data_IF_884009766367
#
_entry.id   IF_884009766367
#
_cell.length_a   1.000
_cell.length_b   1.000
_cell.length_c   1.000
_cell.angle_alpha   90.00
_cell.angle_beta   90.00
_cell.angle_gamma   90.00
#
_symmetry.space_group_name_H-M   'P 1'
#
loop_
_entity.id
_entity.type
_entity.pdbx_description
1 polymer ?
#
# COMPACT_ATOMS: atom_id res chain seq x y z
N UNK A 1 -6.01 -22.75 -1.08
CA UNK A 1 -5.65 -22.44 -1.09
C UNK A 1 -5.24 -22.15 0.35
N UNK A 2 -3.83 -21.70 0.12
CA UNK A 2 -3.18 -20.78 1.70
C UNK A 2 -3.35 -19.48 1.91
N UNK A 3 -4.25 -19.00 2.07
CA UNK A 3 -4.74 -17.57 2.78
C UNK A 3 -3.30 -17.41 3.65
N UNK A 4 -1.90 -16.90 3.24
CA UNK A 4 -1.35 -16.49 4.25
C UNK A 4 -2.19 -15.28 5.51
N UNK A 5 -2.05 -15.61 6.24
CA UNK A 5 -2.84 -14.60 7.06
C UNK A 5 -2.17 -13.31 7.89
N UNK A 6 -1.08 -12.91 6.74
CA UNK A 6 -0.63 -12.01 6.94
C UNK A 6 -1.28 -10.53 6.55
N UNK A 7 -1.16 -10.19 8.42
CA UNK A 7 -1.91 -9.41 8.87
C UNK A 7 -1.34 -7.67 8.08
N UNK A 8 -0.63 -7.83 7.20
CA UNK A 8 -0.01 -6.68 5.90
C UNK A 8 -0.66 -6.59 4.74
N UNK A 9 -1.91 -7.50 4.82
CA UNK A 9 -2.73 -7.50 3.64
C UNK A 9 -4.13 -7.70 4.43
N UNK A 10 -5.01 -6.96 5.05
CA UNK A 10 -6.24 -7.05 5.70
C UNK A 10 -7.23 -6.25 4.68
N UNK A 11 -8.48 -6.68 4.64
CA UNK A 11 -9.70 -6.38 4.18
C UNK A 11 -10.77 -6.00 5.41
N UNK A 12 -11.33 -4.47 5.51
CA UNK A 12 -11.95 -3.99 6.09
C UNK A 12 -13.28 -4.20 5.71
N UNK A 13 -14.60 -4.86 7.05
CA UNK A 13 -15.59 -4.93 6.67
C UNK A 13 -16.33 -3.75 6.27
N UNK A 14 -17.27 -3.36 5.78
CA UNK A 14 -18.27 -2.08 5.04
C UNK A 14 -19.07 -1.85 6.79
N UNK A 15 -19.60 -2.59 7.40
CA UNK A 15 -19.57 -1.96 8.97
C UNK A 15 -19.38 -0.87 9.77
N UNK A 16 -19.10 0.31 9.89
CA UNK A 16 -18.26 1.09 11.03
C UNK A 16 -17.93 0.88 12.09
N UNK A 17 -18.93 -0.26 12.89
CA UNK A 17 -17.73 -0.47 14.42
C UNK A 17 -17.32 -1.97 14.09
N UNK A 18 -17.22 -2.46 12.99
CA UNK A 18 -16.50 -3.93 13.02
C UNK A 18 -15.01 -3.30 12.16
N UNK A 19 -15.63 -1.95 11.20
CA UNK A 19 -14.11 -1.40 10.52
C UNK A 19 -13.12 -0.79 11.67
N UNK A 20 -13.71 -0.04 12.67
CA UNK A 20 -13.10 0.87 13.41
C UNK A 20 -12.57 -0.42 14.37
N UNK A 21 -13.04 -1.37 14.83
CA UNK A 21 -11.94 -2.41 15.86
C UNK A 21 -11.08 -2.86 14.77
N UNK A 22 -11.48 -3.59 13.70
CA UNK A 22 -10.61 -3.90 13.03
C UNK A 22 -9.12 -3.23 12.61
N UNK A 23 -9.45 -1.49 12.81
CA UNK A 23 -8.27 -0.93 12.07
C UNK A 23 -7.46 -0.50 14.02
N UNK A 24 -8.36 -0.85 14.99
CA UNK A 24 -7.50 -0.80 15.83
C UNK A 24 -6.48 -1.77 16.37
N UNK A 25 -7.31 -3.05 15.62
CA UNK A 25 -6.56 -4.13 15.70
C UNK A 25 -5.43 -4.34 15.08
N UNK A 26 -5.09 -4.01 13.60
CA UNK A 26 -4.01 -3.90 12.81
C UNK A 26 -3.17 -2.86 13.50
N UNK A 27 -3.52 -1.72 13.73
CA UNK A 27 -2.73 -0.63 14.62
C UNK A 27 -1.47 -1.45 16.07
N UNK A 28 -2.56 -2.06 16.47
CA UNK A 28 -1.80 -3.05 17.18
C UNK A 28 -0.63 -3.89 16.37
N UNK A 29 -1.01 -4.38 15.70
CA UNK A 29 -0.05 -5.45 15.03
C UNK A 29 0.67 -4.97 14.42
N UNK A 30 1.00 -3.74 13.47
CA UNK A 30 1.62 -3.10 13.61
C UNK A 30 2.79 -2.67 14.37
N UNK A 31 2.37 -2.08 15.23
CA UNK A 31 3.19 -1.59 16.37
C UNK A 31 4.06 -2.54 16.79
N UNK A 32 3.43 -4.09 17.33
CA UNK A 32 4.09 -4.68 17.94
C UNK A 32 4.58 -6.08 17.25
N UNK A 33 4.73 -5.88 15.94
CA UNK A 33 5.02 -6.69 15.20
C UNK A 33 5.99 -6.23 13.80
N UNK A 34 6.09 -4.90 13.97
CA UNK A 34 6.79 -4.03 12.98
C UNK A 34 8.39 -4.53 12.79
N UNK A 35 9.17 -5.28 13.72
CA UNK A 35 10.28 -5.74 12.84
C UNK A 35 10.72 -6.50 12.35
N UNK A 36 9.77 -7.29 12.36
CA UNK A 36 9.69 -8.87 11.15
C UNK A 36 9.63 -7.97 9.38
N UNK A 37 8.41 -7.40 9.43
CA UNK A 37 8.20 -6.57 7.87
C UNK A 37 9.26 -5.55 7.57
N UNK A 38 9.65 -5.12 8.61
CA UNK A 38 10.67 -3.46 8.39
C UNK A 38 12.31 -4.49 7.88
N UNK A 39 12.53 -5.81 8.66
CA UNK A 39 13.55 -6.45 8.19
C UNK A 39 13.83 -6.63 6.65
N UNK A 40 12.39 -6.85 6.30
CA UNK A 40 11.83 -7.59 4.91
C UNK A 40 12.03 -6.49 3.92
N UNK A 41 12.44 -4.96 4.41
CA UNK A 41 12.26 -3.93 3.14
C UNK A 41 13.87 -4.27 2.95
N UNK A 42 14.15 -3.55 1.21
CA UNK A 42 15.28 -3.90 1.30
C UNK A 42 16.12 -3.16 0.99
N UNK A 43 17.69 -3.43 2.05
CA UNK A 43 18.82 -2.55 1.77
C UNK A 43 19.05 -1.84 1.18
N UNK A 44 18.21 -0.60 0.62
CA UNK A 44 18.01 0.08 -1.07
C UNK A 44 19.51 1.25 -0.02
N UNK A 45 20.28 1.62 -1.23
CA UNK A 45 21.26 3.06 -0.67
C UNK A 45 20.37 4.22 -0.58
N UNK A 46 20.14 4.58 0.32
CA UNK A 46 19.48 6.21 0.40
C UNK A 46 19.63 7.36 -1.28
N UNK A 47 21.10 6.56 -2.31
CA UNK A 47 20.81 7.31 -3.84
C UNK A 47 20.32 6.31 -4.56
N UNK A 48 19.61 5.40 -4.00
CA UNK A 48 18.96 3.94 -5.27
C UNK A 48 17.48 4.62 -5.15
N UNK A 49 16.72 4.69 -6.25
CA UNK A 49 15.65 4.18 -6.45
C UNK A 49 15.16 2.84 -6.36
N UNK A 50 14.12 2.47 -5.80
CA UNK A 50 13.19 1.04 -6.03
C UNK A 50 12.20 0.69 -6.31
N UNK A 51 12.24 0.18 -6.99
CA UNK A 51 10.74 -0.13 -7.37
C UNK A 51 10.24 -1.63 -7.81
N UNK A 52 9.55 -2.33 -7.24
CA UNK A 52 9.11 -3.41 -6.68
C UNK A 52 7.48 -3.94 -7.23
N UNK A 53 7.37 -4.84 -8.34
CA UNK A 53 5.83 -5.35 -8.46
C UNK A 53 5.55 -6.79 -8.59
N UNK A 54 5.43 -7.15 -7.27
CA UNK A 54 4.32 -8.54 -7.01
C UNK A 54 2.97 -8.37 -7.92
N UNK A 55 2.89 -9.34 -8.91
CA UNK A 55 1.61 -9.29 -9.37
C UNK A 55 0.83 -10.19 -9.76
N UNK A 56 -0.20 -11.11 -8.82
CA UNK A 56 -0.66 -12.04 -9.11
C UNK A 56 -2.20 -12.31 -10.18
N UNK A 57 -2.37 -12.98 -11.05
CA UNK A 57 -3.18 -12.56 -12.00
C UNK A 57 -4.35 -13.89 -11.26
N UNK A 58 -5.58 -12.88 -11.37
CA UNK A 58 -6.62 -13.53 -10.81
C UNK A 58 -7.50 -14.63 -12.04
N UNK A 59 -7.70 -15.69 -11.36
CA UNK A 59 -8.26 -16.62 -12.20
C UNK A 59 -9.52 -16.42 -12.46
N UNK A 60 -10.43 -15.93 -11.85
CA UNK A 60 -12.09 -15.76 -12.14
C UNK A 60 -12.12 -14.02 -13.08
N UNK A 61 -11.35 -13.03 -13.15
CA UNK A 61 -11.96 -11.82 -13.56
C UNK A 61 -10.87 -11.70 -14.53
N UNK A 62 -9.42 -13.14 -15.04
CA UNK A 62 -8.23 -12.14 -15.70
C UNK A 62 -8.11 -10.69 -15.14
N UNK A 63 -8.26 -10.62 -13.93
CA UNK A 63 -7.59 -9.17 -13.27
C UNK A 63 -6.31 -9.32 -12.45
N UNK A 64 -5.38 -7.81 -12.95
CA UNK A 64 -4.20 -8.49 -12.04
C UNK A 64 -4.65 -7.80 -10.81
N UNK A 65 -4.18 -8.71 -9.46
CA UNK A 65 -4.22 -7.79 -8.37
C UNK A 65 -2.90 -7.79 -8.02
N UNK A 66 -2.10 -6.86 -7.72
CA UNK A 66 -0.41 -6.26 -7.53
C UNK A 66 0.01 -5.92 -6.31
N UNK A 67 0.74 -6.45 -5.43
CA UNK A 67 1.25 -5.22 -4.10
C UNK A 67 2.51 -4.29 -5.16
N UNK A 68 2.50 -3.12 -5.36
CA UNK A 68 3.30 -2.14 -5.53
C UNK A 68 4.05 -1.57 -4.13
N UNK A 69 5.77 -1.61 -4.09
CA UNK A 69 6.20 -1.07 -3.33
C UNK A 69 7.08 -0.39 -4.04
N UNK A 70 7.38 0.84 -3.72
CA UNK A 70 8.40 1.93 -4.10
C UNK A 70 9.18 3.02 -2.69
N UNK A 71 10.21 2.91 -3.46
CA UNK A 71 11.12 3.68 -2.52
C UNK A 71 11.93 4.59 -3.34
N UNK A 72 11.91 6.53 -3.31
CA UNK A 72 12.42 7.54 -4.19
C UNK A 72 13.05 8.66 -3.02
N UNK A 73 13.57 8.99 -3.19
CA UNK A 73 14.49 10.09 -2.35
C UNK A 73 13.65 11.55 -2.94
N UNK A 74 12.75 12.34 -2.13
CA UNK A 74 12.11 13.29 -2.74
C UNK A 74 13.24 14.56 -1.67
N UNK A 75 13.64 15.56 -2.59
CA UNK A 75 13.61 16.73 -2.39
C UNK A 75 12.87 17.53 -1.48
N UNK A 76 13.37 17.59 -0.08
CA UNK A 76 12.28 18.62 1.04
C UNK A 76 12.01 17.97 2.36
N UNK A 77 11.20 18.57 3.38
CA UNK A 77 10.92 18.30 4.53
C UNK A 77 10.00 17.60 4.46
N UNK A 78 9.90 16.72 5.53
CA UNK A 78 8.97 15.51 6.12
C UNK A 78 7.22 16.51 5.58
N UNK A 79 7.99 17.61 6.55
CA UNK A 79 6.24 18.76 6.20
C UNK A 79 6.10 19.15 5.13
N UNK A 80 7.00 19.31 3.96
CA UNK A 80 6.58 19.54 2.85
C UNK A 80 5.84 18.18 1.94
N UNK A 81 6.52 17.15 2.40
CA UNK A 81 5.74 15.54 1.76
C UNK A 81 4.52 15.43 2.18
N UNK A 82 3.99 16.07 3.65
CA UNK A 82 3.01 15.58 4.66
C UNK A 82 1.76 16.30 3.62
N UNK A 83 1.84 17.68 3.19
CA UNK A 83 1.47 18.77 2.96
C UNK A 83 1.21 18.29 1.41
N UNK A 84 1.98 17.67 0.80
CA UNK A 84 1.45 17.41 -0.65
C UNK A 84 0.83 16.24 -0.73
N UNK A 85 1.29 15.51 0.12
CA UNK A 85 -0.04 14.29 0.12
C UNK A 85 -1.38 14.51 0.48
N UNK A 86 -1.54 15.38 1.50
CA UNK A 86 -2.54 15.69 2.34
C UNK A 86 -3.69 16.94 1.55
N UNK A 87 -3.08 17.50 -0.16
CA UNK A 87 -3.45 18.02 -0.91
C UNK A 87 -3.55 17.74 -2.05
N UNK A 88 -3.12 16.66 -2.46
CA UNK A 88 -2.88 15.85 -3.57
C UNK A 88 -3.07 14.18 -3.62
N UNK A 89 -3.83 13.64 -2.39
CA UNK A 89 -3.96 12.26 -2.52
C UNK A 89 -5.03 11.40 -3.38
N UNK A 90 -5.41 11.94 -4.40
CA UNK A 90 -6.26 11.01 -5.44
C UNK A 90 -5.47 11.79 -6.49
N UNK A 91 -4.70 12.62 -6.39
CA UNK A 91 -4.09 13.22 -8.24
C UNK A 91 -2.81 12.36 -8.16
N UNK A 92 -1.98 12.22 -6.95
CA UNK A 92 -0.47 11.45 -6.57
C UNK A 92 -0.69 9.85 -6.67
N UNK A 93 -1.80 9.34 -6.31
CA UNK A 93 -1.61 7.56 -6.09
C UNK A 93 -2.53 7.20 -7.51
N UNK A 94 -3.25 7.97 -8.29
CA UNK A 94 -3.89 7.74 -9.41
C UNK A 94 -3.90 9.08 -10.70
N UNK A 95 -2.96 8.66 -11.35
CA UNK A 95 -2.69 9.68 -12.24
C UNK A 95 -3.49 8.64 -13.71
N UNK A 96 -4.59 9.20 -13.85
CA UNK A 96 -5.27 8.27 -14.85
C UNK A 96 -6.46 7.08 -14.57
N UNK A 97 -7.66 6.69 -14.14
CA UNK A 97 -8.01 6.27 -14.31
C UNK A 97 -9.73 7.00 -15.04
N UNK A 98 -8.76 7.12 -16.41
CA UNK A 98 -10.00 7.44 -17.35
C UNK A 98 -9.38 7.61 -18.46
N UNK A 99 -9.75 6.28 -18.68
CA UNK A 99 -10.04 5.81 -20.67
C UNK A 99 -9.97 4.58 -21.01
N UNK A 100 -10.80 4.17 -20.32
CA UNK A 100 -11.48 2.85 -21.67
C UNK A 100 -13.09 2.51 -21.57
N UNK A 101 -13.81 3.67 -21.91
CA UNK A 101 -15.73 3.53 -21.79
C UNK A 101 -15.25 3.69 -23.37
N UNK A 102 -14.58 2.71 -23.93
CA UNK A 102 -14.82 2.27 -25.94
C UNK A 102 -16.18 2.09 -26.07
N UNK A 103 -17.09 2.85 -26.89
CA UNK A 103 -18.32 2.60 -27.49
C UNK A 103 -18.03 2.29 -29.18
#
# INVERSE_FOLDING_TARGET
MSRSNAWHSATLVADPSARNLGKEWLTQQMYHNMHEPLALLPAVKNDDEFYQFDLEASDEDKSLVGLERIQFTWPGTVQMFRRLVETNMKAVNFPNCDETAST
#
